data_IF_798357076864
#
_entry.id   IF_798357076864
#
_cell.length_a   1.000
_cell.length_b   1.000
_cell.length_c   1.000
_cell.angle_alpha   90.00
_cell.angle_beta   90.00
_cell.angle_gamma   90.00
#
_symmetry.space_group_name_H-M   'P 1'
#
loop_
_entity.id
_entity.type
_entity.pdbx_description
1 polymer ?
#
# COMPACT_ATOMS: atom_id res chain seq x y z
N UNK A 1 -0.57 -18.02 2.21
CA UNK A 1 0.79 -17.45 1.44
C UNK A 1 1.74 -18.96 2.02
N UNK A 2 2.69 -19.20 1.38
CA UNK A 2 3.92 -20.14 1.76
C UNK A 2 4.34 -19.59 3.03
N UNK A 3 4.43 -19.96 4.04
CA UNK A 3 5.15 -19.18 5.43
C UNK A 3 6.90 -18.85 5.18
N UNK A 4 7.65 -19.31 4.50
CA UNK A 4 9.05 -19.11 4.25
C UNK A 4 9.47 -18.84 3.29
N UNK A 5 8.61 -17.89 2.58
CA UNK A 5 8.80 -17.20 1.11
C UNK A 5 8.33 -15.59 1.10
N UNK A 6 9.30 -14.52 0.75
CA UNK A 6 9.08 -13.48 0.98
C UNK A 6 7.96 -13.47 -0.58
N UNK A 7 6.48 -12.09 -0.35
CA UNK A 7 5.55 -11.96 -1.05
C UNK A 7 6.03 -11.47 -2.48
N UNK A 8 6.15 -12.48 -3.54
CA UNK A 8 6.06 -12.15 -5.19
C UNK A 8 5.65 -10.84 -5.14
N UNK A 9 4.61 -10.70 -4.76
CA UNK A 9 3.66 -9.29 -4.94
C UNK A 9 4.15 -8.21 -4.44
N UNK A 10 4.61 -8.39 -3.47
CA UNK A 10 5.81 -7.23 -2.80
C UNK A 10 6.44 -6.48 -3.76
N UNK A 11 7.37 -7.16 -4.53
CA UNK A 11 7.92 -7.35 -5.12
C UNK A 11 7.46 -6.53 -6.10
N UNK A 12 6.76 -7.20 -7.53
CA UNK A 12 5.96 -6.64 -8.57
C UNK A 12 5.65 -5.26 -8.37
N UNK A 13 5.07 -4.80 -6.89
CA UNK A 13 4.80 -3.40 -6.61
C UNK A 13 5.93 -2.57 -6.85
N UNK A 14 6.85 -3.11 -5.83
CA UNK A 14 8.20 -2.44 -5.67
C UNK A 14 9.07 -2.02 -6.96
N UNK A 15 8.66 -2.73 -7.81
CA UNK A 15 9.45 -2.93 -9.35
C UNK A 15 8.43 -1.75 -9.60
N UNK A 16 7.51 -1.89 -9.69
CA UNK A 16 6.50 -0.67 -10.30
C UNK A 16 7.13 0.79 -10.15
N UNK A 17 6.79 1.05 -8.88
CA UNK A 17 6.86 2.00 -7.83
C UNK A 17 8.61 2.28 -8.13
N UNK A 18 9.66 1.57 -8.18
CA UNK A 18 10.90 1.91 -9.32
C UNK A 18 11.32 2.63 -10.64
N UNK A 19 10.40 1.54 -10.95
CA UNK A 19 10.24 2.07 -12.54
C UNK A 19 9.39 3.15 -13.17
N UNK A 20 7.89 3.88 -12.20
CA UNK A 20 7.56 5.29 -11.60
C UNK A 20 9.28 6.54 -11.48
N UNK A 21 9.71 6.32 -10.38
CA UNK A 21 10.66 7.22 -10.46
C UNK A 21 11.36 7.23 -11.94
N UNK A 22 11.48 6.71 -12.90
CA UNK A 22 12.63 6.26 -13.80
C UNK A 22 11.91 6.68 -14.95
N UNK A 23 10.61 6.73 -15.29
CA UNK A 23 9.75 7.41 -16.73
C UNK A 23 8.88 8.37 -16.59
N UNK A 24 8.27 8.11 -15.03
CA UNK A 24 7.46 9.57 -15.24
C UNK A 24 7.80 11.01 -14.46
N UNK A 25 7.00 11.99 -14.81
CA UNK A 25 7.75 13.56 -14.87
C UNK A 25 6.55 14.35 -15.25
N UNK A 26 6.22 15.08 -13.54
CA UNK A 26 6.80 14.93 -12.07
C UNK A 26 6.11 13.76 -12.12
N UNK A 27 7.38 12.84 -11.04
CA UNK A 27 6.54 11.64 -10.51
C UNK A 27 5.50 12.14 -9.53
N UNK A 28 4.62 11.05 -9.79
CA UNK A 28 3.21 11.37 -8.43
C UNK A 28 3.64 10.97 -6.93
N UNK A 29 4.61 10.04 -6.85
CA UNK A 29 5.04 9.61 -5.50
C UNK A 29 6.47 10.05 -5.70
N UNK A 30 7.11 11.01 -4.95
CA UNK A 30 8.52 11.05 -5.07
C UNK A 30 9.47 9.84 -4.15
N UNK A 31 9.94 8.98 -4.31
CA UNK A 31 10.40 7.89 -3.50
C UNK A 31 12.06 7.12 -4.57
N UNK A 32 12.63 8.62 -3.69
CA UNK A 32 14.38 8.18 -3.91
C UNK A 32 14.90 6.65 -3.66
N UNK A 33 14.06 6.06 -2.68
CA UNK A 33 14.59 4.78 -2.16
C UNK A 33 13.72 3.52 -3.10
N UNK A 34 12.68 3.68 -3.75
CA UNK A 34 12.24 2.91 -4.65
C UNK A 34 13.18 2.41 -5.54
N UNK A 35 14.14 2.46 -5.97
CA UNK A 35 15.10 2.17 -7.12
C UNK A 35 16.53 1.12 -6.43
N UNK A 36 16.60 1.68 -5.40
CA UNK A 36 18.03 1.28 -4.50
C UNK A 36 17.32 -0.21 -3.60
N UNK A 37 16.22 -0.01 -3.04
CA UNK A 37 15.59 -0.93 -2.17
C UNK A 37 15.50 -2.23 -3.20
N UNK A 38 15.58 -2.39 -4.13
CA UNK A 38 15.29 -3.86 -5.41
C UNK A 38 17.11 -4.16 -5.14
N UNK A 39 18.00 -3.65 -4.94
CA UNK A 39 19.49 -3.78 -5.17
C UNK A 39 20.09 -3.87 -5.95
N UNK A 40 21.58 -3.93 -5.46
CA UNK A 40 22.52 -3.32 -6.89
C UNK A 40 22.23 -3.26 -8.35
N UNK A 41 22.24 -4.78 -8.67
CA UNK A 41 22.45 -5.73 -10.08
C UNK A 41 21.10 -4.92 -10.50
N UNK A 42 19.50 -5.12 -9.57
CA UNK A 42 18.03 -4.56 -10.78
C UNK A 42 18.33 -3.06 -10.21
N UNK A 43 18.75 -2.59 -9.48
CA UNK A 43 18.83 -0.85 -9.36
C UNK A 43 19.40 -0.69 -11.09
N UNK A 44 21.03 -1.10 -10.97
CA UNK A 44 21.73 -0.90 -12.20
C UNK A 44 21.08 -1.29 -13.91
N UNK A 45 20.21 -2.18 -13.72
CA UNK A 45 19.69 -2.31 -15.17
C UNK A 45 18.58 -1.35 -15.36
N UNK A 46 17.52 -1.03 -14.29
CA UNK A 46 16.60 -0.77 -14.32
C UNK A 46 16.62 1.10 -14.94
N UNK A 47 18.18 1.63 -14.24
CA UNK A 47 18.97 2.63 -14.50
C UNK A 47 19.10 3.01 -15.95
N UNK A 48 19.79 1.35 -16.52
CA UNK A 48 20.31 1.42 -17.89
C UNK A 48 18.88 1.37 -19.09
N UNK A 49 18.20 0.49 -18.76
CA UNK A 49 16.92 0.48 -19.34
C UNK A 49 15.66 0.08 -19.04
N UNK A 50 14.94 1.33 -18.02
CA UNK A 50 13.76 1.05 -17.86
C UNK A 50 12.57 0.98 -18.83
N UNK A 51 11.98 0.64 -19.42
CA UNK A 51 11.43 0.48 -20.38
C UNK A 51 11.39 -0.78 -20.59
N UNK A 52 12.62 -1.70 -20.65
CA UNK A 52 12.53 -2.87 -20.64
C UNK A 52 11.61 -3.99 -19.55
N UNK A 53 10.96 -3.20 -18.82
CA UNK A 53 10.77 -3.59 -17.32
C UNK A 53 8.93 -2.84 -17.75
N UNK A 54 8.67 -2.48 -18.41
CA UNK A 54 7.01 -2.56 -18.84
C UNK A 54 6.98 -2.83 -19.91
N UNK A 55 6.13 -4.15 -19.24
CA UNK A 55 5.77 -5.23 -20.03
C UNK A 55 4.38 -5.35 -20.00
N UNK A 56 3.86 -4.88 -21.62
CA UNK A 56 2.22 -4.81 -21.65
C UNK A 56 1.44 -3.38 -21.57
N UNK A 57 0.36 -3.96 -22.48
CA UNK A 57 -0.59 -2.40 -22.38
C UNK A 57 -0.84 -1.71 -20.85
N UNK A 58 -1.34 -2.82 -19.88
CA UNK A 58 -1.46 -2.43 -18.64
C UNK A 58 -0.72 -2.12 -17.32
N UNK A 59 0.47 -1.82 -18.06
CA UNK A 59 1.92 -1.47 -17.69
C UNK A 59 1.83 0.26 -16.30
N UNK A 60 1.61 1.06 -17.63
CA UNK A 60 1.16 2.38 -17.58
C UNK A 60 0.57 2.44 -16.17
N UNK A 61 -0.97 1.61 -16.52
CA UNK A 61 -1.77 1.85 -15.60
C UNK A 61 -1.66 1.22 -14.29
N UNK A 62 -1.07 0.26 -14.10
CA UNK A 62 -0.77 -0.32 -12.67
C UNK A 62 0.90 0.23 -12.17
N UNK A 63 1.48 0.79 -13.17
CA UNK A 63 2.12 2.36 -12.17
C UNK A 63 2.23 3.46 -11.47
N UNK A 64 0.71 3.26 -12.44
CA UNK A 64 0.12 5.03 -11.72
C UNK A 64 -0.50 4.47 -10.94
N UNK A 65 -1.37 3.48 -10.66
CA UNK A 65 -2.06 3.08 -9.14
C UNK A 65 -1.21 2.74 -8.08
N UNK A 66 0.00 2.04 -8.04
CA UNK A 66 0.98 1.45 -7.38
C UNK A 66 1.81 2.96 -6.50
N UNK A 67 1.74 4.13 -7.62
CA UNK A 67 2.16 4.69 -7.17
C UNK A 67 1.00 5.91 -6.26
N UNK A 68 0.55 6.34 -6.86
CA UNK A 68 -0.88 7.01 -6.38
C UNK A 68 -1.59 6.36 -4.80
N UNK A 69 -1.91 5.24 -5.04
CA UNK A 69 -2.24 4.74 -3.71
C UNK A 69 -1.45 4.99 -2.38
N UNK A 70 -0.04 4.78 -2.56
CA UNK A 70 1.28 5.25 -1.78
C UNK A 70 0.83 6.80 -1.44
N UNK A 71 0.79 7.78 -2.39
CA UNK A 71 1.05 9.21 -2.56
C UNK A 71 -0.58 9.82 -1.54
N UNK A 72 -1.46 8.94 -1.95
CA UNK A 72 -2.67 9.03 -0.91
C UNK A 72 -2.68 9.05 0.34
N UNK A 73 -1.89 7.88 0.82
CA UNK A 73 -1.84 7.43 2.17
C UNK A 73 -0.59 8.61 3.12
N UNK A 74 0.36 8.82 2.08
CA UNK A 74 1.30 10.03 2.32
C UNK A 74 0.59 11.40 2.72
N UNK A 75 -0.17 11.49 1.97
CA UNK A 75 -0.98 12.53 2.22
C UNK A 75 -1.65 12.79 3.06
N UNK A 76 -2.52 12.05 3.41
CA UNK A 76 -3.89 11.53 4.34
C UNK A 76 -2.70 11.67 6.09
N UNK A 77 -1.32 11.26 5.79
CA UNK A 77 -0.43 11.03 6.69
C UNK A 77 0.08 12.70 7.28
N UNK A 78 -0.05 13.40 6.10
CA UNK A 78 1.31 14.46 6.41
C UNK A 78 -0.06 15.56 7.32
N UNK A 79 -1.61 15.24 6.66
CA UNK A 79 -2.15 15.82 7.49
C UNK A 79 -2.94 15.90 8.84
N UNK A 80 -2.34 14.81 9.13
CA UNK A 80 -2.39 14.09 10.75
C UNK A 80 -1.91 14.62 11.34
N UNK A 81 -0.78 15.65 11.48
CA UNK A 81 0.16 16.07 12.85
C UNK A 81 -0.58 17.60 13.24
N UNK A 82 -1.26 18.03 12.34
CA UNK A 82 -2.01 18.76 12.97
C UNK A 82 -3.15 18.98 13.96
N UNK A 83 -3.51 17.39 13.66
CA UNK A 83 -4.45 16.74 14.80
C UNK A 83 -4.18 16.00 15.71
N UNK A 84 -2.78 16.21 16.11
CA UNK A 84 -2.05 15.57 16.81
C UNK A 84 -1.45 14.18 16.87
N UNK A 85 -1.76 13.79 15.93
CA UNK A 85 -1.12 12.06 15.91
C UNK A 85 0.35 11.91 15.28
N UNK A 86 0.29 11.35 15.77
CA UNK A 86 2.20 10.77 15.86
C UNK A 86 2.56 9.25 15.42
N UNK A 87 1.37 9.08 15.60
CA UNK A 87 1.77 7.77 15.15
C UNK A 87 1.31 7.04 13.77
N UNK A 88 1.61 5.96 13.04
CA UNK A 88 1.85 5.83 11.56
C UNK A 88 1.64 3.89 11.74
N UNK A 89 0.75 3.58 10.93
CA UNK A 89 0.94 2.20 11.16
C UNK A 89 0.89 1.10 9.51
N UNK A 90 1.64 0.69 9.30
CA UNK A 90 1.68 0.27 7.56
C UNK A 90 1.76 -1.53 7.39
N UNK A 91 0.20 -1.57 7.24
CA UNK A 91 -0.10 -3.08 7.21
C UNK A 91 0.22 -3.61 5.72
N UNK A 92 1.07 -4.84 6.18
CA UNK A 92 1.70 -5.32 4.63
C UNK A 92 2.67 -4.56 4.08
N UNK A 93 3.23 -4.07 5.25
CA UNK A 93 4.64 -3.40 4.52
C UNK A 93 5.46 -3.84 3.23
N UNK A 94 5.42 -4.95 3.02
CA UNK A 94 6.45 -5.14 2.26
C UNK A 94 7.48 -4.60 1.79
N UNK A 95 7.81 -4.15 0.66
CA UNK A 95 9.01 -2.87 0.23
C UNK A 95 8.92 -1.77 0.43
N UNK A 96 7.28 -1.12 0.97
CA UNK A 96 7.68 0.39 1.11
C UNK A 96 8.94 0.83 1.58
N UNK A 97 8.68 1.85 1.16
CA UNK A 97 10.14 2.85 1.90
C UNK A 97 9.78 4.23 2.39
N UNK A 98 8.21 4.56 3.10
CA UNK A 98 8.10 5.51 3.79
C UNK A 98 8.79 5.86 4.82
N UNK A 99 9.08 5.19 5.55
CA UNK A 99 9.96 4.75 6.89
C UNK A 99 11.33 5.49 6.92
N UNK A 100 11.85 4.81 5.97
CA UNK A 100 13.56 5.28 5.76
C UNK A 100 13.63 6.69 4.85
N UNK A 101 12.70 7.50 4.17
CA UNK A 101 12.97 8.84 3.71
C UNK A 101 12.69 9.76 4.68
N UNK A 102 12.38 9.67 5.57
CA UNK A 102 11.93 11.29 6.98
C UNK A 102 11.13 12.06 5.93
N UNK A 103 10.23 12.42 5.54
CA UNK A 103 9.59 13.13 4.41
C UNK A 103 9.20 14.71 5.71
N UNK A 104 9.39 14.23 6.84
CA UNK A 104 8.55 15.21 8.11
C UNK A 104 10.07 15.41 9.11
N UNK A 105 11.11 16.04 8.96
CA UNK A 105 12.14 15.29 10.14
C UNK A 105 11.59 16.45 11.36
N UNK A 106 11.12 17.05 11.34
CA UNK A 106 10.66 18.20 12.12
C UNK A 106 9.40 17.96 13.07
N UNK A 107 8.64 16.57 12.92
CA UNK A 107 7.73 16.17 13.22
C UNK A 107 7.95 14.87 13.64
N UNK A 108 7.86 14.65 14.89
CA UNK A 108 8.40 12.83 15.35
C UNK A 108 7.22 12.06 14.99
N UNK A 109 7.47 11.20 14.39
CA UNK A 109 6.53 10.29 13.05
C UNK A 109 7.11 8.57 14.39
N UNK A 110 6.31 7.95 14.88
CA UNK A 110 6.93 6.77 15.25
C UNK A 110 6.00 5.71 14.07
N UNK A 111 6.70 4.57 13.79
CA UNK A 111 6.41 4.26 12.23
C UNK A 111 6.29 2.52 13.05
N UNK A 112 5.41 1.67 12.84
CA UNK A 112 5.02 0.34 12.84
C UNK A 112 4.89 -0.30 11.76
N UNK A 113 5.55 -1.21 11.11
CA UNK A 113 6.00 -1.77 10.17
C UNK A 113 5.53 -3.28 10.24
N UNK A 114 3.95 -3.69 10.39
CA UNK A 114 3.70 -4.79 10.38
C UNK A 114 3.85 -5.80 8.78
N UNK A 115 3.94 -6.95 9.14
CA UNK A 115 4.16 -8.02 8.01
C UNK A 115 4.41 -9.16 8.39
N UNK A 116 4.05 -9.87 7.45
CA UNK A 116 4.43 -11.70 7.98
C UNK A 116 6.36 -11.47 8.03
N UNK A 117 6.65 -12.57 8.91
CA UNK A 117 8.07 -12.69 9.48
C UNK A 117 9.09 -12.75 8.34
N UNK A 118 9.02 -13.47 7.32
CA UNK A 118 9.47 -13.70 6.25
C UNK A 118 9.98 -13.13 5.34
N UNK A 119 8.90 -11.45 5.52
CA UNK A 119 8.77 -10.40 4.23
C UNK A 119 9.81 -9.32 4.99
N UNK A 120 9.45 -9.64 6.40
CA UNK A 120 10.00 -8.48 7.00
C UNK A 120 11.85 -9.24 7.34
N UNK A 121 11.85 -10.02 7.39
CA UNK A 121 13.54 -10.38 7.32
C UNK A 121 14.17 -10.27 5.47
N UNK A 122 13.25 -10.58 4.70
CA UNK A 122 13.93 -10.08 3.59
C UNK A 122 14.08 -9.03 3.04
N UNK A 123 13.15 -7.72 3.90
CA UNK A 123 12.80 -6.31 3.15
C UNK A 123 14.39 -5.77 4.02
N UNK A 124 14.57 -5.74 5.39
CA UNK A 124 16.01 -5.76 6.25
C UNK A 124 17.14 -6.16 5.70
N UNK A 125 16.86 -7.12 5.18
CA UNK A 125 18.37 -7.50 3.99
C UNK A 125 18.05 -6.81 2.91
N UNK A 126 17.00 -6.23 2.33
CA UNK A 126 17.22 -5.39 1.23
C UNK A 126 17.70 -3.97 1.47
N UNK A 127 17.30 -3.94 2.48
CA UNK A 127 18.06 -2.35 2.88
C UNK A 127 19.14 -1.89 3.21
N UNK A 128 19.84 -3.26 4.06
CA UNK A 128 21.08 -3.64 4.35
C UNK A 128 22.00 -3.76 3.13
N UNK A 129 21.21 -4.53 2.09
CA UNK A 129 22.26 -4.54 1.07
C UNK A 129 22.46 -3.21 0.13
N UNK A 130 21.62 -2.60 0.12
CA UNK A 130 21.17 -0.60 -0.57
C UNK A 130 21.98 0.14 0.52
N UNK A 131 22.55 -0.27 1.46
CA UNK A 131 23.02 0.59 2.51
C UNK A 131 21.50 1.81 2.89
N UNK A 132 20.91 1.33 3.26
CA UNK A 132 19.84 1.96 4.07
C UNK A 132 19.63 2.17 5.40
N UNK A 133 19.99 3.30 5.62
CA UNK A 133 20.02 3.25 7.57
C UNK A 133 18.37 2.72 7.73
N UNK A 134 18.25 1.93 9.11
CA UNK A 134 17.10 1.86 9.90
C UNK A 134 16.66 2.65 10.74
N UNK A 135 15.60 3.62 10.62
CA UNK A 135 15.80 4.68 11.68
C UNK A 135 14.99 4.09 12.70
N UNK A 136 15.73 4.98 14.31
CA UNK A 136 15.14 4.91 15.69
C UNK A 136 13.78 4.98 15.98
N UNK A 137 13.05 5.49 14.89
CA UNK A 137 11.01 5.64 14.74
C UNK A 137 11.05 4.44 14.03
N UNK A 138 11.21 3.74 13.80
CA UNK A 138 10.83 2.34 12.83
C UNK A 138 10.65 1.29 13.79
N UNK A 139 9.69 1.00 14.04
CA UNK A 139 9.63 -0.89 14.77
C UNK A 139 8.74 -1.76 13.90
N UNK A 140 9.75 -2.97 13.68
CA UNK A 140 9.29 -4.02 12.69
C UNK A 140 7.94 -5.01 13.76
N UNK A 141 6.99 -5.28 13.15
CA UNK A 141 5.92 -5.75 14.10
C UNK A 141 5.93 -7.33 12.88
N UNK A 142 6.04 -8.35 13.03
CA UNK A 142 6.04 -9.54 12.75
C UNK A 142 5.01 -10.37 13.15
N UNK A 143 3.89 -10.79 12.37
CA UNK A 143 2.34 -11.16 12.54
C UNK A 143 2.17 -12.50 11.29
N UNK A 144 1.68 -13.56 12.44
CA UNK A 144 0.89 -14.32 11.82
C UNK A 144 -0.48 -14.27 11.98
N UNK A 145 -1.10 -13.68 11.12
CA UNK A 145 -2.82 -14.07 11.73
C UNK A 145 -3.55 -15.16 11.90
N UNK A 146 -2.85 -16.20 11.41
CA UNK A 146 -3.11 -17.76 11.94
C UNK A 146 -3.18 -18.01 13.36
N UNK A 147 -2.07 -17.13 13.90
CA UNK A 147 -1.98 -18.11 15.35
C UNK A 147 -1.42 -16.13 16.46
N UNK A 148 -1.78 -15.36 15.73
CA UNK A 148 -1.79 -13.48 16.59
C UNK A 148 -2.65 -12.86 16.24
N UNK A 149 -2.92 -12.20 16.94
CA UNK A 149 -4.03 -10.75 16.78
C UNK A 149 -3.41 -9.55 16.76
N UNK A 150 -3.76 -8.86 15.83
CA UNK A 150 -3.27 -7.17 15.63
C UNK A 150 -2.83 -6.29 16.65
N UNK A 151 -4.06 -6.13 17.45
CA UNK A 151 -4.19 -5.60 18.76
C UNK A 151 -2.71 -6.27 19.55
N UNK A 152 -2.57 -7.33 19.97
CA UNK A 152 -1.87 -7.68 20.91
C UNK A 152 -0.14 -7.55 20.20
N UNK A 153 -0.24 -7.84 19.15
CA UNK A 153 1.14 -7.72 18.58
C UNK A 153 1.62 -5.52 18.46
N UNK A 154 0.82 -5.36 18.11
CA UNK A 154 0.72 -3.63 18.51
C UNK A 154 1.07 -3.15 19.70
N UNK A 155 0.69 -3.62 21.19
CA UNK A 155 0.82 -3.44 21.96
C UNK A 155 1.97 -3.81 22.23
N UNK A 156 2.75 -5.02 22.07
CA UNK A 156 4.03 -5.66 22.68
C UNK A 156 4.90 -4.83 21.78
N UNK A 157 5.03 -4.22 20.65
CA UNK A 157 5.64 -3.22 20.02
C UNK A 157 5.26 -1.74 20.56
N UNK A 158 4.96 -1.50 21.58
CA UNK A 158 4.75 0.19 22.22
C UNK A 158 4.23 0.88 21.27
N UNK A 159 2.66 0.13 20.52
CA UNK A 159 1.90 1.18 19.54
C UNK A 159 0.85 1.51 21.08
N UNK A 160 0.52 3.26 21.12
CA UNK A 160 -0.80 3.54 22.18
C UNK A 160 -2.12 3.77 21.21
N UNK A 161 -3.16 2.59 21.41
CA UNK A 161 -4.34 2.79 20.73
C UNK A 161 -5.39 3.85 21.26
N UNK A 162 -4.83 4.51 22.09
CA UNK A 162 -5.48 6.00 22.72
C UNK A 162 -4.95 7.07 22.11
N UNK A 163 -3.31 7.50 21.66
CA UNK A 163 -3.06 8.18 21.20
C UNK A 163 -3.24 8.55 19.55
N UNK A 164 -4.36 7.91 18.91
CA UNK A 164 -4.85 7.89 17.55
C UNK A 164 -3.50 7.85 16.75
N UNK A 165 -3.73 7.11 15.49
CA UNK A 165 -3.18 6.95 14.87
C UNK A 165 -3.37 6.60 13.40
N UNK A 166 -2.55 7.06 12.00
CA UNK A 166 -2.89 6.87 11.06
C UNK A 166 -2.50 4.82 10.45
N UNK A 167 -3.63 4.72 9.87
CA UNK A 167 -3.03 3.43 9.11
C UNK A 167 -2.92 3.27 7.56
N UNK A 168 -2.09 2.55 6.73
CA UNK A 168 -1.84 2.37 5.20
C UNK A 168 -2.11 0.67 5.42
N UNK A 169 -2.80 0.42 4.42
CA UNK A 169 -3.15 -1.02 4.12
C UNK A 169 -3.00 -1.50 2.67
N UNK A 170 -2.23 -0.96 2.34
CA UNK A 170 -1.84 -0.91 0.25
C UNK A 170 -1.62 -2.42 0.06
N UNK A 171 -2.29 -2.91 -1.01
CA UNK A 171 -2.30 -4.58 -1.56
C UNK A 171 -2.48 -5.14 -1.12
N UNK A 172 -3.12 -5.45 0.26
CA UNK A 172 -3.71 -6.49 1.58
C UNK A 172 -4.74 -6.93 1.01
N UNK A 173 -5.83 -6.19 1.14
CA UNK A 173 -7.46 -6.56 1.52
C UNK A 173 -7.79 -7.14 0.22
N UNK A 174 -7.52 -7.10 -0.65
CA UNK A 174 -7.94 -8.58 -2.08
C UNK A 174 -7.89 -9.77 -1.73
N UNK A 175 -6.67 -10.06 -0.76
CA UNK A 175 -6.11 -11.13 -0.29
C UNK A 175 -6.66 -12.16 0.93
N UNK A 176 -7.57 -10.95 1.74
CA UNK A 176 -7.67 -11.64 3.08
C UNK A 176 -9.39 -11.71 3.01
N UNK A 177 -9.89 -12.95 3.82
CA UNK A 177 -11.58 -13.20 4.32
C UNK A 177 -12.16 -11.55 4.40
N UNK A 178 -13.47 -11.45 3.80
CA UNK A 178 -14.10 -10.06 4.40
C UNK A 178 -13.97 -9.92 6.22
N UNK A 179 -14.05 -11.26 6.93
CA UNK A 179 -14.13 -11.72 8.19
C UNK A 179 -12.89 -10.91 9.00
N UNK A 180 -11.75 -11.15 7.98
CA UNK A 180 -10.44 -10.66 8.68
C UNK A 180 -10.48 -9.12 8.63
N UNK A 181 -11.23 -8.53 7.29
CA UNK A 181 -11.08 -7.60 7.02
C UNK A 181 -11.91 -7.06 8.32
N UNK A 182 -13.17 -6.85 8.05
CA UNK A 182 -13.70 -6.17 9.01
C UNK A 182 -13.26 -6.38 10.81
N UNK A 183 -12.67 -7.65 10.75
CA UNK A 183 -12.10 -7.37 12.16
C UNK A 183 -10.93 -6.15 12.48
N UNK A 184 -9.96 -6.44 11.36
CA UNK A 184 -8.76 -5.44 11.74
C UNK A 184 -9.47 -4.05 11.31
N UNK A 185 -10.15 -3.54 10.31
CA UNK A 185 -11.18 -2.46 10.86
C UNK A 185 -11.94 -1.88 11.81
N UNK A 186 -12.32 -2.98 12.20
CA UNK A 186 -13.12 -2.88 13.33
C UNK A 186 -12.20 -2.06 14.89
N UNK A 187 -11.34 -2.62 14.70
CA UNK A 187 -9.68 -2.63 15.38
C UNK A 187 -9.39 -0.97 15.12
N UNK A 188 -8.81 -1.08 13.88
CA UNK A 188 -7.96 0.19 13.34
C UNK A 188 -9.40 1.82 14.00
N UNK A 189 -11.06 1.30 13.66
CA UNK A 189 -11.66 2.00 14.02
C UNK A 189 -11.45 3.07 15.48
N UNK A 190 -11.25 2.39 16.20
CA UNK A 190 -10.98 1.93 17.65
C UNK A 190 -9.79 2.66 17.84
N UNK A 191 -8.67 2.70 17.14
CA UNK A 191 -7.58 3.11 17.15
C UNK A 191 -7.31 4.23 16.78
N UNK A 192 -8.00 5.15 15.52
CA UNK A 192 -8.16 6.23 15.48
C UNK A 192 -9.15 7.00 15.93
N UNK A 193 -9.89 6.82 16.57
CA UNK A 193 -11.02 7.13 17.34
C UNK A 193 -10.78 8.44 17.56
N UNK A 194 -9.29 9.04 18.43
CA UNK A 194 -8.33 9.76 19.29
C UNK A 194 -8.09 10.85 17.71
N UNK A 195 -7.99 10.64 16.63
CA UNK A 195 -7.65 11.27 15.38
C UNK A 195 -6.58 10.51 14.75
N UNK A 196 -7.11 10.52 13.12
CA UNK A 196 -6.08 9.90 12.36
C UNK A 196 -7.44 8.99 11.50
N UNK A 197 -7.37 8.12 10.78
CA UNK A 197 -7.60 6.88 10.02
C UNK A 197 -6.97 6.05 9.23
N UNK A 198 -7.75 5.50 8.20
CA UNK A 198 -6.73 3.94 7.39
C UNK A 198 -7.22 4.44 5.83
N UNK A 199 -6.16 4.55 5.18
CA UNK A 199 -5.70 4.55 3.78
C UNK A 199 -5.61 3.02 3.07
N UNK A 200 -6.58 2.76 2.27
CA UNK A 200 -6.51 1.13 1.83
C UNK A 200 -7.50 1.24 0.33
N UNK A 201 -6.54 0.06 -0.31
CA UNK A 201 -7.48 -0.50 -1.32
C UNK A 201 -8.14 -1.60 -1.76
N UNK A 202 -9.73 -1.51 -1.94
CA UNK A 202 -10.19 -3.05 -2.26
C UNK A 202 -10.51 -3.16 -4.11
N UNK A 203 -10.76 -4.52 -4.07
CA UNK A 203 -11.42 -4.67 -5.09
C UNK A 203 -13.09 -4.60 -5.15
N UNK A 204 -13.67 -3.98 -6.26
CA UNK A 204 -15.00 -3.75 -6.29
C UNK A 204 -15.60 -5.59 -7.23
N UNK A 205 -16.52 -5.47 -6.74
CA UNK A 205 -16.90 -6.83 -7.36
C UNK A 205 -17.29 -7.49 -9.24
N UNK A 206 -16.79 -8.39 -9.58
CA UNK A 206 -16.80 -8.57 -10.89
C UNK A 206 -17.72 -7.76 -12.35
N UNK A 207 -19.00 -8.09 -11.06
CA UNK A 207 -20.67 -7.83 -12.00
C UNK A 207 -20.81 -6.57 -12.12
N UNK A 208 -20.11 -5.56 -11.23
CA UNK A 208 -19.97 -3.63 -11.37
C UNK A 208 -19.00 -3.27 -12.34
N UNK A 209 -17.92 -4.03 -13.06
CA UNK A 209 -17.24 -3.88 -14.03
C UNK A 209 -17.50 -4.27 -15.24
N UNK A 210 -17.07 -3.50 -16.47
CA UNK A 210 -17.54 -2.97 -18.03
C UNK A 210 -17.32 -4.41 -18.32
N UNK A 211 -17.96 -5.23 -20.16
CA UNK A 211 -17.00 -5.95 -20.36
C UNK A 211 -15.70 -6.26 -20.65
N UNK A 212 -14.90 -4.88 -21.01
CA UNK A 212 -13.67 -4.86 -21.15
C UNK A 212 -12.90 -4.60 -20.05
N UNK A 213 -13.40 -4.26 -18.74
CA UNK A 213 -12.58 -4.29 -17.42
C UNK A 213 -13.20 -5.97 -17.11
N UNK A 214 -13.80 -6.40 -17.22
CA UNK A 214 -14.33 -7.97 -16.89
C UNK A 214 -13.11 -8.77 -17.11
N UNK A 215 -12.37 -8.52 -18.71
CA UNK A 215 -11.51 -9.32 -19.49
C UNK A 215 -10.30 -9.06 -18.45
N UNK A 216 -10.15 -8.11 -18.45
CA UNK A 216 -8.43 -7.82 -17.80
C UNK A 216 -8.72 -7.96 -16.27
N UNK A 217 -9.56 -7.95 -15.51
CA UNK A 217 -9.72 -8.72 -14.44
C UNK A 217 -9.83 -10.08 -14.45
N UNK A 218 -9.93 -10.96 -15.34
CA UNK A 218 -10.00 -12.48 -15.51
C UNK A 218 -8.69 -12.72 -15.70
N UNK A 219 -7.97 -11.66 -16.05
CA UNK A 219 -6.43 -12.34 -16.78
C UNK A 219 -5.49 -11.91 -15.85
N UNK A 220 -6.07 -11.21 -14.87
CA UNK A 220 -5.15 -10.54 -13.55
C UNK A 220 -5.36 -11.64 -12.79
N UNK A 221 -6.78 -11.84 -12.29
CA UNK A 221 -7.39 -12.70 -11.22
C UNK A 221 -6.62 -14.61 -11.33
N UNK A 222 -6.55 -14.88 -12.97
CA UNK A 222 -5.87 -16.25 -13.24
C UNK A 222 -4.25 -15.89 -12.99
N UNK A 223 -3.66 -14.79 -13.17
CA UNK A 223 -2.61 -15.13 -12.78
C UNK A 223 -1.76 -14.39 -11.27
N UNK A 224 -2.87 -13.85 -11.00
CA UNK A 224 -2.57 -13.82 -9.31
C UNK A 224 -2.70 -15.24 -8.35
N UNK A 225 -3.90 -15.67 -8.69
CA UNK A 225 -3.95 -17.20 -8.37
C UNK A 225 -3.11 -18.70 -8.78
N UNK A 226 -2.44 -18.36 -9.72
CA UNK A 226 -1.04 -18.93 -10.26
C UNK A 226 0.26 -18.89 -9.42
N UNK A 227 -0.42 -17.71 -8.84
CA UNK A 227 1.30 -17.25 -7.78
C UNK A 227 1.20 -17.34 -6.66
N UNK A 228 -0.52 -18.18 -6.36
CA UNK A 228 -0.64 -18.44 -5.04
C UNK A 228 -1.11 -17.74 -3.68
N UNK A 229 -1.34 -16.50 -4.66
CA UNK A 229 -2.26 -15.65 -3.99
C UNK A 229 -3.76 -15.06 -4.67
N UNK A 230 -4.89 -15.70 -4.41
CA UNK A 230 -5.61 -15.53 -4.96
C UNK A 230 -6.66 -14.29 -4.29
N UNK A 231 -7.08 -13.73 -5.46
CA UNK A 231 -7.96 -12.22 -4.48
C UNK A 231 -9.45 -13.53 -3.91
N UNK A 232 -9.87 -12.65 -2.54
CA UNK A 232 -10.43 -13.70 -1.79
C UNK A 232 -11.84 -12.27 -1.67
N UNK A 233 -11.72 -11.28 -1.66
CA UNK A 233 -12.53 -10.35 -1.14
C UNK A 233 -13.27 -8.99 -2.40
N UNK A 234 -13.71 -8.16 -2.15
CA UNK A 234 -14.46 -7.26 -3.27
C UNK A 234 -15.81 -7.23 -2.23
N UNK A 235 -15.59 -5.43 -2.47
CA UNK A 235 -17.23 -4.45 -1.88
C UNK A 235 -17.53 -3.60 -2.87
N UNK A 236 -18.64 -3.72 -2.69
CA UNK A 236 -19.66 -2.55 -3.09
C UNK A 236 -18.69 -1.09 -2.88
N UNK A 237 -18.68 -0.12 -3.02
CA UNK A 237 -17.77 0.93 -2.63
C UNK A 237 -18.80 1.79 -1.16
N UNK A 238 -20.47 1.91 -2.19
CA UNK A 238 -21.34 2.39 -1.18
C UNK A 238 -21.63 1.38 0.21
N UNK A 239 -21.75 0.15 -0.04
CA UNK A 239 -21.95 -0.52 0.97
C UNK A 239 -20.98 -0.84 2.23
N UNK A 240 -19.29 -0.86 1.47
CA UNK A 240 -18.25 -0.42 2.21
C UNK A 240 -18.22 0.59 3.44
N UNK A 241 -18.71 1.89 2.51
CA UNK A 241 -18.91 3.19 3.45
C UNK A 241 -19.59 2.75 4.19
N UNK A 242 -20.91 2.54 3.72
CA UNK A 242 -22.37 2.56 5.62
C UNK A 242 -21.39 1.23 6.45
N UNK A 243 -20.66 0.98 5.57
CA UNK A 243 -20.22 -0.29 7.37
C UNK A 243 -19.21 0.14 7.79
N UNK A 244 -18.18 0.97 7.14
CA UNK A 244 -17.51 1.93 7.91
C UNK A 244 -17.74 2.73 8.84
N UNK A 245 -18.93 3.59 8.41
CA UNK A 245 -19.49 4.41 9.51
C UNK A 245 -20.06 3.64 10.87
N UNK A 246 -20.77 2.38 10.51
CA UNK A 246 -21.14 1.30 11.34
C UNK A 246 -20.18 1.05 12.58
N UNK A 247 -18.78 1.12 11.95
CA UNK A 247 -17.56 0.61 13.22
C UNK A 247 -17.30 2.14 13.64
N UNK A 248 -18.03 3.16 13.25
CA UNK A 248 -17.24 4.47 13.87
C UNK A 248 -16.24 5.40 12.68
N UNK A 249 -16.14 4.84 11.80
CA UNK A 249 -15.61 5.80 11.19
C UNK A 249 -16.18 7.86 10.70
N UNK A 250 -15.97 8.71 11.43
CA UNK A 250 -16.95 9.52 10.57
C UNK A 250 -16.89 10.08 8.79
N UNK A 251 -15.55 10.24 8.84
CA UNK A 251 -15.91 9.92 7.19
C UNK A 251 -15.39 8.68 6.74
N UNK A 252 -15.48 8.44 5.43
CA UNK A 252 -15.43 7.42 4.67
C UNK A 252 -15.63 7.79 3.12
N UNK A 253 -14.63 7.74 2.55
CA UNK A 253 -14.19 8.60 0.98
C UNK A 253 -13.86 7.68 0.17
N UNK A 254 -14.88 6.73 -0.58
CA UNK A 254 -14.17 5.90 -1.64
C UNK A 254 -13.80 6.72 -2.90
N UNK A 255 -12.54 6.22 -3.18
CA UNK A 255 -12.13 6.82 -4.35
C UNK A 255 -12.05 6.64 -5.96
N UNK A 256 -13.15 6.77 -6.61
CA UNK A 256 -13.14 6.25 -7.98
C UNK A 256 -11.59 6.48 -9.02
N UNK A 257 -11.28 5.56 -9.38
CA UNK A 257 -10.55 6.58 -10.52
C UNK A 257 -10.68 7.54 -11.15
N UNK A 258 -11.82 8.07 -12.07
CA UNK A 258 -11.78 9.50 -12.35
C UNK A 258 -11.40 10.64 -11.14
N UNK A 259 -11.71 10.45 -10.17
CA UNK A 259 -12.09 11.51 -8.60
C UNK A 259 -10.09 11.39 -8.16
N UNK A 260 -9.46 10.01 -8.48
CA UNK A 260 -8.08 10.14 -8.54
C UNK A 260 -7.13 10.72 -9.72
N UNK A 261 -8.11 10.46 -11.02
CA UNK A 261 -7.15 11.35 -11.54
C UNK A 261 -7.50 12.67 -11.85
N UNK A 262 -8.57 13.05 -11.59
CA UNK A 262 -9.15 14.22 -11.17
C UNK A 262 -7.82 14.83 -9.80
N UNK A 263 -7.90 14.26 -9.05
CA UNK A 263 -6.99 14.81 -8.07
C UNK A 263 -5.71 14.31 -8.39
N UNK A 264 -4.57 13.70 -8.80
CA UNK A 264 -2.80 13.33 -9.07
C UNK A 264 -3.02 13.41 -10.41
N UNK A 265 -3.73 13.51 -11.45
CA UNK A 265 -3.08 13.27 -12.77
C UNK A 265 -3.54 14.37 -13.70
N UNK A 266 -4.37 15.42 -13.76
CA UNK A 266 -4.39 16.59 -14.08
C UNK A 266 -3.80 17.49 -14.12
N UNK A 267 -3.50 17.97 -16.25
CA UNK A 267 -2.17 18.34 -16.60
C UNK A 267 -0.71 17.72 -16.94
N UNK A 268 -0.84 16.34 -16.87
CA UNK A 268 -0.19 15.45 -17.07
C UNK A 268 0.45 15.82 -18.82
N UNK A 269 1.28 15.81 -19.34
CA UNK A 269 2.05 15.51 -20.58
C UNK A 269 2.55 14.44 -20.93
N UNK A 270 2.72 13.55 -20.31
CA UNK A 270 2.51 12.15 -20.06
C UNK A 270 1.74 11.31 -20.22
N UNK A 271 0.66 11.61 -20.05
CA UNK A 271 -0.82 10.39 -20.53
C UNK A 271 -1.10 9.76 -18.80
N UNK A 272 -0.18 9.56 -18.08
CA UNK A 272 -0.56 8.91 -17.07
C UNK A 272 -1.36 8.85 -16.01
N UNK A 273 -2.09 7.54 -16.09
CA UNK A 273 -3.36 7.72 -15.18
C UNK A 273 -3.80 6.39 -14.65
N UNK A 274 -4.61 6.26 -13.72
CA UNK A 274 -4.89 5.41 -13.08
C UNK A 274 -6.24 4.87 -13.72
N UNK A 275 -6.79 3.52 -13.97
CA UNK A 275 -8.29 3.23 -15.18
C UNK A 275 -7.53 3.00 -16.55
N UNK A 276 -8.10 2.89 -17.49
CA UNK A 276 -7.79 2.78 -18.42
C UNK A 276 -8.11 1.46 -19.11
N UNK A 277 -8.58 0.68 -18.44
CA UNK A 277 -9.32 -0.72 -18.75
C UNK A 277 -10.67 -0.74 -19.91
N UNK A 278 -10.67 0.89 -19.96
CA UNK A 278 -12.71 1.25 -20.90
C UNK A 278 -12.04 1.81 -22.87
N UNK A 279 -10.88 1.66 -22.76
CA UNK A 279 -10.58 2.07 -24.14
C UNK A 279 -9.56 1.13 -25.01
#
# INVERSE_FOLDING_TARGET
MIPTQPSRTAWRVAMRRAVHQLLDRPPVLDDPLAVPILGPEVAASLRAHPSQFETGRLSPYMRAFFSVRSRFAEDQLAAAPARGVRQYVVLGAGLDTFAYRDPSPDVPLRVWEVDFPATQEWKRQRLSEAAIAEPASVSYVPIDFEHQTLPDVLAAAGFDSSAGAVFSWLGVVPYLTRDAIMTTLRYVGCATAAGGGVAFDFGIPRERLSIGQRMIFDALAARVSAAGEPWQSFFDPDDLARELRDLGFAVAEPLSPEAINARYFTGRADGLAVGGWDS
#
